data_IF_155499761981
#
_entry.id   IF_155499761981
#
_cell.length_a   1.000
_cell.length_b   1.000
_cell.length_c   1.000
_cell.angle_alpha   90.00
_cell.angle_beta   90.00
_cell.angle_gamma   90.00
#
_symmetry.space_group_name_H-M   'P 1'
#
loop_
_entity.id
_entity.type
_entity.pdbx_description
1 polymer ?
#
# COMPACT_ATOMS: atom_id res chain seq x y z
N UNK A 1 30.78 -28.20 -29.72
CA UNK A 1 30.23 -26.86 -29.53
C UNK A 1 31.32 -25.93 -30.91
N UNK A 2 30.98 -25.81 -32.01
CA UNK A 2 31.60 -24.91 -32.91
C UNK A 2 31.24 -23.45 -32.32
N UNK A 3 32.20 -22.32 -33.05
CA UNK A 3 32.45 -21.03 -32.93
C UNK A 3 30.58 -20.32 -32.73
N UNK A 4 30.39 -20.99 -33.97
CA UNK A 4 29.00 -20.16 -34.27
C UNK A 4 27.72 -20.79 -33.46
N UNK A 5 27.52 -21.95 -32.78
CA UNK A 5 26.98 -22.43 -31.99
C UNK A 5 26.97 -21.65 -30.44
N UNK A 6 28.50 -21.74 -30.41
CA UNK A 6 28.76 -20.58 -28.74
C UNK A 6 28.44 -19.15 -28.79
N UNK A 7 28.47 -18.77 -30.43
CA UNK A 7 27.97 -17.53 -30.25
C UNK A 7 26.81 -17.02 -30.34
N UNK A 8 25.80 -18.28 -30.43
CA UNK A 8 24.46 -17.94 -30.78
C UNK A 8 23.87 -18.45 -29.47
N UNK A 9 24.48 -19.08 -28.46
CA UNK A 9 24.31 -19.65 -27.05
C UNK A 9 24.35 -17.85 -26.70
N UNK A 10 25.50 -17.44 -26.31
CA UNK A 10 25.76 -16.35 -25.65
C UNK A 10 24.89 -14.97 -25.78
N UNK A 11 24.88 -14.67 -27.27
CA UNK A 11 23.44 -13.63 -27.59
C UNK A 11 22.34 -13.78 -27.33
N UNK A 12 21.92 -15.50 -26.87
CA UNK A 12 20.35 -15.97 -26.41
C UNK A 12 20.64 -15.62 -24.89
N UNK A 13 21.53 -16.08 -24.20
CA UNK A 13 21.77 -15.65 -22.87
C UNK A 13 21.59 -14.18 -22.47
N UNK A 14 22.16 -13.55 -23.08
CA UNK A 14 22.40 -12.00 -23.39
C UNK A 14 20.73 -11.37 -23.64
N UNK A 15 20.33 -11.29 -24.32
CA UNK A 15 18.72 -11.31 -24.36
C UNK A 15 17.81 -11.33 -23.56
N UNK A 16 18.52 -12.94 -22.67
CA UNK A 16 16.93 -12.94 -21.83
C UNK A 16 17.55 -12.60 -20.46
N UNK A 17 18.94 -12.12 -20.06
CA UNK A 17 19.06 -11.60 -19.16
C UNK A 17 18.55 -9.74 -19.05
N UNK A 18 18.51 -9.14 -20.87
CA UNK A 18 17.76 -7.79 -20.96
C UNK A 18 16.51 -7.98 -20.93
N UNK A 19 15.87 -9.08 -20.81
CA UNK A 19 14.61 -8.96 -21.02
C UNK A 19 13.89 -9.22 -19.20
N UNK A 20 14.65 -10.03 -18.33
CA UNK A 20 14.52 -10.43 -17.16
C UNK A 20 15.01 -8.70 -16.16
N UNK A 21 15.68 -7.70 -16.75
CA UNK A 21 16.23 -6.46 -16.40
C UNK A 21 14.88 -5.19 -16.67
N UNK A 22 14.45 -5.60 -18.05
CA UNK A 22 13.29 -5.00 -18.22
C UNK A 22 11.89 -5.29 -17.08
N UNK A 23 12.20 -6.47 -17.11
CA UNK A 23 10.99 -7.09 -15.84
C UNK A 23 11.03 -6.41 -14.80
N UNK A 24 12.49 -6.70 -14.15
CA UNK A 24 12.49 -6.28 -12.68
C UNK A 24 12.66 -4.31 -12.55
N UNK A 25 12.67 -3.58 -13.40
CA UNK A 25 12.24 -2.01 -13.75
C UNK A 25 11.09 -1.98 -13.54
N UNK A 26 10.05 -2.23 -14.35
CA UNK A 26 8.29 -2.31 -14.36
C UNK A 26 7.75 -2.75 -12.67
N UNK A 27 8.79 -3.95 -12.43
CA UNK A 27 8.41 -4.05 -10.88
C UNK A 27 8.33 -3.56 -10.31
N UNK A 28 9.93 -2.39 -10.04
CA UNK A 28 10.64 -1.50 -8.93
C UNK A 28 9.70 -0.32 -9.10
N UNK A 29 9.39 0.21 -10.29
CA UNK A 29 8.31 1.33 -10.43
C UNK A 29 7.08 0.88 -9.95
N UNK A 30 6.40 0.10 -10.06
CA UNK A 30 5.29 -0.46 -9.57
C UNK A 30 5.00 -0.53 -8.19
N UNK A 31 6.32 -0.90 -7.25
CA UNK A 31 6.57 -1.05 -5.95
C UNK A 31 6.94 0.57 -5.52
N UNK A 32 7.63 1.51 -5.98
CA UNK A 32 7.51 2.84 -5.99
C UNK A 32 6.31 3.55 -5.63
N UNK A 33 5.02 3.38 -6.58
CA UNK A 33 3.96 3.84 -6.77
C UNK A 33 3.22 3.64 -5.84
N UNK A 34 3.68 2.02 -5.20
CA UNK A 34 2.58 1.71 -4.04
C UNK A 34 3.24 2.46 -3.07
N UNK A 35 4.48 2.45 -2.83
CA UNK A 35 4.70 3.21 -1.62
C UNK A 35 4.35 5.06 -1.19
N UNK A 36 4.44 5.17 -2.77
CA UNK A 36 3.57 6.97 -3.15
C UNK A 36 2.20 6.95 -2.60
N UNK A 37 1.28 5.51 -2.79
CA UNK A 37 0.32 5.40 -2.20
C UNK A 37 -0.10 5.10 -0.96
N UNK A 38 0.58 4.99 -0.31
CA UNK A 38 0.68 4.28 1.32
C UNK A 38 0.82 5.79 1.96
N UNK A 39 2.21 6.44 1.90
CA UNK A 39 2.37 7.79 1.83
C UNK A 39 1.06 8.78 1.93
N UNK A 40 0.28 8.72 0.89
CA UNK A 40 -0.70 9.32 0.79
C UNK A 40 -2.44 9.06 1.48
N UNK A 41 -2.33 7.97 1.92
CA UNK A 41 -3.36 7.44 2.91
C UNK A 41 -2.65 7.57 4.15
N UNK A 42 -1.90 7.54 4.46
CA UNK A 42 -1.19 8.28 5.92
C UNK A 42 -1.64 9.46 6.27
N UNK A 43 -1.03 10.19 5.36
CA UNK A 43 -1.64 11.83 5.27
C UNK A 43 -3.06 12.05 5.39
N UNK A 44 -3.48 11.23 4.65
CA UNK A 44 -5.63 11.68 4.76
C UNK A 44 -5.67 11.44 5.92
N UNK A 45 -5.31 10.10 6.31
CA UNK A 45 -5.78 9.45 7.99
C UNK A 45 -4.86 10.55 8.84
N UNK A 46 -3.94 11.50 9.03
CA UNK A 46 -3.56 12.31 9.47
C UNK A 46 -4.25 13.63 9.81
N UNK A 47 -4.42 14.11 8.82
CA UNK A 47 -5.50 14.87 8.51
C UNK A 47 -6.95 14.58 9.03
N UNK A 48 -7.64 13.99 8.49
CA UNK A 48 -8.86 12.96 9.05
C UNK A 48 -8.93 13.29 10.85
N UNK A 49 -7.70 12.27 11.53
CA UNK A 49 -7.53 13.11 12.95
C UNK A 49 -7.52 14.12 13.49
N UNK A 50 -6.93 14.86 12.88
CA UNK A 50 -6.59 16.30 13.77
C UNK A 50 -7.75 17.21 13.28
N UNK A 51 -8.50 17.33 12.02
CA UNK A 51 -10.51 17.39 12.13
C UNK A 51 -10.85 17.18 12.95
N UNK A 52 -11.06 15.49 13.17
CA UNK A 52 -11.95 14.83 13.78
C UNK A 52 -11.87 15.22 15.36
N UNK A 53 -10.14 15.28 15.90
CA UNK A 53 -9.95 15.70 17.45
C UNK A 53 -10.48 17.43 17.37
N UNK A 54 -10.50 18.49 16.68
CA UNK A 54 -10.55 19.97 16.59
C UNK A 54 -12.07 19.73 16.78
N UNK A 55 -13.30 18.64 15.92
CA UNK A 55 -14.83 18.61 16.14
C UNK A 55 -15.12 18.66 17.54
N UNK A 56 -13.93 17.74 18.29
CA UNK A 56 -14.56 16.69 19.28
C UNK A 56 -14.09 18.24 20.47
N UNK A 57 -13.52 19.17 20.24
CA UNK A 57 -12.97 19.88 21.17
C UNK A 57 -13.67 21.30 21.21
N UNK A 58 -14.25 21.42 19.96
CA UNK A 58 -14.70 22.72 20.05
C UNK A 58 -16.01 22.83 21.21
N UNK A 59 -15.56 23.95 22.22
CA UNK A 59 -16.45 24.58 22.72
C UNK A 59 -17.75 24.75 22.03
N UNK A 60 -18.89 24.35 22.21
CA UNK A 60 -20.17 24.99 21.35
C UNK A 60 -20.26 26.78 21.52
N UNK A 61 -20.53 27.11 21.19
CA UNK A 61 -21.05 29.08 21.80
C UNK A 61 -21.10 29.34 22.55
N UNK A 62 -21.05 30.16 23.31
CA UNK A 62 -21.52 30.38 24.49
C UNK A 62 -23.24 30.90 24.75
N UNK A 63 -23.86 30.69 23.89
CA UNK A 63 -25.06 30.90 23.71
C UNK A 63 -26.13 28.97 23.66
N UNK A 64 -24.82 28.35 22.90
CA UNK A 64 -25.81 27.03 22.88
C UNK A 64 -25.61 26.22 24.19
N UNK A 65 -27.10 26.58 25.12
CA UNK A 65 -27.20 25.86 26.37
C UNK A 65 -26.84 23.96 25.74
N UNK A 66 -26.32 23.63 26.72
CA UNK A 66 -25.99 22.03 26.87
C UNK A 66 -27.45 21.70 27.72
N UNK A 67 -28.84 21.51 26.78
CA UNK A 67 -29.82 20.87 27.42
C UNK A 67 -29.21 19.38 27.99
N UNK A 68 -28.98 19.42 28.79
CA UNK A 68 -28.51 17.58 29.05
C UNK A 68 -30.11 16.59 28.87
N UNK A 69 -30.17 16.29 27.11
CA UNK A 69 -30.97 15.42 26.78
C UNK A 69 -30.82 14.03 27.58
N UNK A 70 -29.99 13.46 28.20
CA UNK A 70 -29.45 11.91 28.22
C UNK A 70 -30.22 11.55 29.63
N UNK A 71 -30.68 12.41 30.47
CA UNK A 71 -31.08 12.17 31.63
C UNK A 71 -32.47 10.90 31.37
N UNK A 72 -31.92 9.72 31.24
CA UNK A 72 -33.04 8.51 31.14
C UNK A 72 -32.73 7.78 29.90
N UNK A 73 -31.94 7.89 28.83
CA UNK A 73 -31.46 7.63 27.64
C UNK A 73 -30.37 6.54 28.05
N UNK A 74 -31.28 5.08 27.98
CA UNK A 74 -30.18 3.91 27.90
C UNK A 74 -29.28 3.83 26.59
N UNK A 75 -27.94 3.17 27.15
CA UNK A 75 -26.71 3.53 26.35
C UNK A 75 -27.15 2.94 24.88
N UNK A 76 -28.00 1.82 24.48
CA UNK A 76 -28.56 1.38 23.06
C UNK A 76 -29.51 2.36 22.59
N UNK A 77 -30.21 3.68 23.31
CA UNK A 77 -30.27 4.79 22.91
C UNK A 77 -29.53 5.67 22.13
N UNK A 78 -28.96 6.44 23.31
CA UNK A 78 -27.42 7.09 22.82
C UNK A 78 -27.22 6.83 21.91
N UNK A 79 -26.36 5.18 21.32
CA UNK A 79 -26.16 4.59 20.22
C UNK A 79 -26.82 4.65 18.66
N UNK A 80 -27.90 4.82 19.07
CA UNK A 80 -29.09 5.22 17.92
C UNK A 80 -28.90 6.39 17.01
N UNK A 81 -28.63 7.24 18.21
CA UNK A 81 -28.75 8.54 17.90
C UNK A 81 -27.18 9.07 17.33
N UNK A 82 -26.36 8.43 17.29
CA UNK A 82 -24.59 8.28 16.51
C UNK A 82 -24.96 8.62 15.45
N UNK A 83 -24.93 10.31 14.86
CA UNK A 83 -24.70 10.74 13.76
C UNK A 83 -24.06 9.70 12.22
N UNK A 84 -25.38 9.08 11.39
CA UNK A 84 -24.76 8.15 10.16
C UNK A 84 -23.00 8.64 10.01
N UNK A 85 -23.00 10.23 10.23
CA UNK A 85 -21.65 10.60 9.30
C UNK A 85 -20.48 10.48 10.59
N UNK A 86 -20.69 9.54 11.99
CA UNK A 86 -20.13 8.95 12.49
C UNK A 86 -19.58 7.38 12.56
N UNK A 87 -20.65 6.83 12.79
CA UNK A 87 -20.54 5.31 12.00
C UNK A 87 -19.65 5.34 10.44
N UNK A 88 -20.28 5.91 9.68
CA UNK A 88 -19.16 6.23 8.07
C UNK A 88 -18.07 6.22 8.02
N UNK A 89 -17.37 7.01 9.46
CA UNK A 89 -16.18 7.10 9.90
C UNK A 89 -15.46 6.21 10.37
N UNK A 90 -15.68 5.35 10.95
CA UNK A 90 -15.58 3.96 12.00
C UNK A 90 -15.11 3.10 10.85
N UNK A 91 -16.49 3.03 9.35
CA UNK A 91 -16.40 2.32 8.09
C UNK A 91 -15.17 2.62 7.58
N UNK A 92 -14.69 3.90 7.41
CA UNK A 92 -14.29 4.12 6.38
C UNK A 92 -12.32 4.16 6.95
N UNK A 93 -12.09 3.77 7.92
CA UNK A 93 -11.33 3.82 8.54
C UNK A 93 -10.73 2.83 8.51
N UNK A 94 -11.99 1.64 8.73
CA UNK A 94 -11.33 0.36 8.52
C UNK A 94 -11.27 -0.10 6.89
N UNK A 95 -12.07 0.25 6.28
CA UNK A 95 -11.52 -0.06 4.51
C UNK A 95 -10.28 0.50 4.31
N UNK A 96 -9.34 1.85 5.07
CA UNK A 96 -8.57 2.88 4.60
C UNK A 96 -7.40 1.33 5.34
N UNK A 97 -7.82 0.70 6.68
CA UNK A 97 -6.72 0.12 7.01
C UNK A 97 -6.35 -1.33 6.15
N UNK A 98 -7.42 -1.75 5.70
CA UNK A 98 -8.25 -2.94 4.56
C UNK A 98 -7.10 -2.91 3.46
N UNK A 99 -6.96 -1.76 3.04
CA UNK A 99 -6.24 -1.39 1.50
C UNK A 99 -5.19 -1.06 1.88
N UNK A 100 -4.46 -0.49 2.93
CA UNK A 100 -3.08 -0.55 3.28
C UNK A 100 -2.31 -2.07 3.57
N UNK A 101 -3.01 -2.82 4.50
CA UNK A 101 -2.67 -4.14 4.68
C UNK A 101 -2.59 -5.02 2.81
N UNK A 102 -3.64 -4.53 1.57
CA UNK A 102 -3.35 -5.43 0.74
C UNK A 102 -2.34 -4.73 -0.47
N UNK A 103 -1.73 -3.12 0.09
CA UNK A 103 -0.75 -2.71 -0.29
C UNK A 103 0.63 -3.47 -0.08
N UNK A 104 0.17 -3.66 1.39
CA UNK A 104 1.55 -4.36 1.85
C UNK A 104 2.24 -5.31 1.44
N UNK A 105 1.02 -6.57 1.04
CA UNK A 105 1.13 -7.49 0.97
C UNK A 105 1.60 -7.74 -0.76
N UNK A 106 0.70 -6.74 -1.42
CA UNK A 106 1.07 -6.67 -3.21
C UNK A 106 2.80 -6.45 -2.72
N UNK A 107 3.33 -5.78 -2.38
CA UNK A 107 4.74 -5.15 -2.04
C UNK A 107 5.67 -6.12 -1.73
N UNK A 108 5.59 -7.10 -0.61
CA UNK A 108 6.26 -8.14 -0.26
C UNK A 108 5.85 -9.41 -1.65
N UNK A 109 5.15 -9.75 -2.27
CA UNK A 109 5.00 -10.22 -3.51
C UNK A 109 5.83 -9.66 -4.43
N UNK A 110 5.87 -8.91 -4.41
CA UNK A 110 6.97 -7.47 -5.79
C UNK A 110 7.74 -7.96 -5.40
N UNK A 111 8.83 -7.56 -3.84
CA UNK A 111 9.94 -8.08 -3.61
C UNK A 111 10.56 -9.37 -3.72
N UNK A 112 9.68 -10.02 -3.00
CA UNK A 112 9.73 -11.64 -3.69
C UNK A 112 10.08 -12.15 -5.07
N UNK A 113 9.74 -11.57 -5.64
CA UNK A 113 9.39 -11.50 -7.51
C UNK A 113 10.88 -10.88 -8.08
N UNK A 114 11.19 -9.90 -7.62
CA UNK A 114 12.51 -9.18 -7.87
C UNK A 114 13.35 -9.73 -7.60
N UNK A 115 13.23 -10.58 -6.66
CA UNK A 115 14.58 -11.24 -5.78
C UNK A 115 15.00 -12.21 -6.66
N UNK A 116 14.04 -13.33 -6.79
CA UNK A 116 14.10 -14.36 -7.83
C UNK A 116 14.21 -14.17 -9.43
N UNK A 117 13.97 -13.00 -10.01
CA UNK A 117 14.44 -12.33 -11.16
C UNK A 117 15.92 -11.98 -11.07
N UNK A 118 16.72 -11.69 -10.11
CA UNK A 118 17.79 -11.31 -9.90
C UNK A 118 18.88 -12.47 -9.59
N UNK A 119 17.94 -13.72 -9.24
CA UNK A 119 19.03 -14.79 -8.97
C UNK A 119 19.07 -15.42 -10.48
N UNK A 120 17.78 -15.27 -11.00
CA UNK A 120 17.99 -16.14 -12.06
C UNK A 120 19.16 -15.63 -13.04
N UNK A 121 18.90 -13.78 -13.08
CA UNK A 121 20.27 -13.16 -13.65
C UNK A 121 21.56 -13.40 -13.26
N UNK A 122 21.71 -14.01 -12.18
CA UNK A 122 23.03 -14.60 -11.62
C UNK A 122 23.44 -16.08 -12.29
N UNK A 123 22.50 -16.41 -12.46
CA UNK A 123 22.86 -17.90 -13.04
C UNK A 123 22.91 -17.95 -14.06
N UNK A 124 22.14 -17.14 -15.27
CA UNK A 124 22.41 -16.90 -16.21
C UNK A 124 23.93 -16.61 -16.55
N UNK A 125 24.12 -15.41 -15.78
CA UNK A 125 25.82 -14.84 -15.48
C UNK A 125 26.71 -15.98 -15.23
N UNK A 126 26.27 -16.87 -14.24
CA UNK A 126 27.27 -18.24 -14.08
C UNK A 126 27.80 -18.84 -15.62
N UNK A 127 26.14 -19.36 -16.18
CA UNK A 127 26.35 -19.67 -17.61
C UNK A 127 26.94 -18.91 -18.63
N UNK A 128 27.24 -18.04 -18.81
CA UNK A 128 27.99 -17.22 -19.63
C UNK A 128 29.30 -16.91 -19.39
N UNK A 129 29.78 -17.37 -18.05
CA UNK A 129 30.89 -17.13 -17.68
C UNK A 129 31.61 -18.53 -17.53
N UNK A 130 31.33 -19.72 -18.17
CA UNK A 130 31.38 -20.96 -18.11
C UNK A 130 31.23 -21.34 -19.91
N UNK A 131 31.10 -20.42 -20.14
CA UNK A 131 30.93 -20.92 -21.57
C UNK A 131 32.26 -20.51 -22.55
#
# INVERSE_FOLDING_TARGET
MDIEERQQLIEGILTQIRGINEEITKLSTLRMQLGSCVIAIDRNQQRWNQEYHVYQNMELAPEVRIMDKFEGLAATGLAADVPPTVSSITEVAGRMSYVKGGIADQNTRLEERITRLRNEINTLQASLSSI
#
